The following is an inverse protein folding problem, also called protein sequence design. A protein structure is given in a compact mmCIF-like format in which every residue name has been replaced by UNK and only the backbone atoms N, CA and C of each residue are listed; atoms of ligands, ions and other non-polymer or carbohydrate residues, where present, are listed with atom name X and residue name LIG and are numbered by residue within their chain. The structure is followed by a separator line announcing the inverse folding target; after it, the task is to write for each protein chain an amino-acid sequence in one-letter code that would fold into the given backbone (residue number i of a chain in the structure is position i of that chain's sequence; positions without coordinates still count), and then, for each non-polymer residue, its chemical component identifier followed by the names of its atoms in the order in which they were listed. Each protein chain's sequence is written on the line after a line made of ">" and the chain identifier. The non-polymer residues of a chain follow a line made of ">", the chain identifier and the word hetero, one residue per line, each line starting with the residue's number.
data_IF_074019853850
#
_entry.id   IF_074019853850
#
_cell.length_a   1.000
_cell.length_b   1.000
_cell.length_c   1.000
_cell.angle_alpha   90.00
_cell.angle_beta   90.00
_cell.angle_gamma   90.00
#
_symmetry.space_group_name_H-M   'P 1'
#
loop_
_entity.id
_entity.type
_entity.pdbx_description
1 polymer ?
#
# COMPACT_ATOMS: atom_id res chain seq x y z
N UNK A 1 -1.90 -4.97 -16.52
CA UNK A 1 -1.84 -3.73 -15.38
C UNK A 1 -3.36 -3.57 -14.72
N UNK A 2 -3.33 -3.57 -13.87
CA UNK A 2 -4.27 -2.97 -12.62
C UNK A 2 -4.10 -1.56 -11.67
N UNK A 3 -4.97 -0.72 -11.88
CA UNK A 3 -4.68 0.44 -10.96
C UNK A 3 -6.29 0.55 -10.73
N UNK A 4 -5.73 1.10 -9.03
CA UNK A 4 -6.96 1.56 -8.28
C UNK A 4 -6.77 1.59 -6.60
N UNK A 5 -7.74 1.54 -6.11
CA UNK A 5 -7.89 1.12 -4.71
C UNK A 5 -8.09 0.28 -4.35
N UNK A 6 -6.73 -0.52 -3.77
CA UNK A 6 -7.15 -1.91 -3.14
C UNK A 6 -7.01 -2.27 -1.70
N UNK A 7 -7.18 -0.82 -0.76
CA UNK A 7 -7.74 -1.32 0.41
C UNK A 7 -6.78 -2.29 1.02
N UNK A 8 -5.21 -2.42 0.48
CA UNK A 8 -4.11 -2.98 1.42
C UNK A 8 -2.78 -2.53 0.75
N UNK A 9 -1.59 -2.68 1.82
CA UNK A 9 -0.62 -1.90 1.81
C UNK A 9 0.07 -2.97 1.20
N UNK A 10 1.81 -3.21 0.72
CA UNK A 10 2.26 -3.72 0.06
C UNK A 10 4.01 -3.64 1.08
N UNK A 11 3.99 -2.61 1.77
CA UNK A 11 5.12 -2.12 2.28
C UNK A 11 5.20 -1.52 3.57
N UNK A 12 6.03 -1.97 4.32
CA UNK A 12 6.10 -1.37 5.65
C UNK A 12 5.97 -0.47 6.02
N UNK A 13 6.40 0.70 4.91
CA UNK A 13 6.87 2.47 4.68
C UNK A 13 5.86 3.09 4.30
N UNK A 14 4.34 2.04 3.81
CA UNK A 14 3.13 2.14 2.84
C UNK A 14 2.22 2.47 4.27
N UNK A 15 2.44 2.77 5.55
CA UNK A 15 2.03 3.01 6.46
C UNK A 15 2.51 3.73 8.13
N UNK A 16 2.28 4.99 8.39
CA UNK A 16 2.94 6.05 8.85
C UNK A 16 1.72 5.79 10.31
N UNK A 17 2.77 6.01 10.91
CA UNK A 17 1.49 6.37 12.97
C UNK A 17 0.92 5.01 13.09
N UNK A 18 -0.07 5.12 14.23
CA UNK A 18 -0.61 4.12 14.84
C UNK A 18 0.27 2.25 14.91
N UNK A 19 -0.32 1.40 14.55
CA UNK A 19 0.78 0.12 15.54
C UNK A 19 0.90 -0.03 13.64
N UNK A 20 2.27 -0.91 13.85
CA UNK A 20 3.03 -1.01 12.72
C UNK A 20 2.07 -2.36 11.52
N UNK A 21 2.57 -2.73 10.40
CA UNK A 21 1.70 -3.23 9.93
C UNK A 21 2.11 -5.12 9.96
N UNK A 22 1.25 -5.79 10.56
CA UNK A 22 1.66 -7.53 10.57
C UNK A 22 2.39 -7.78 9.52
N UNK A 23 2.60 -8.96 8.92
CA UNK A 23 3.06 -10.03 8.03
C UNK A 23 2.08 -10.58 7.36
N UNK A 24 0.81 -10.71 7.66
CA UNK A 24 -0.48 -11.29 6.75
C UNK A 24 -1.51 -10.14 6.62
N UNK A 25 -0.48 -8.26 6.93
CA UNK A 25 -1.61 -7.39 5.94
C UNK A 25 -0.76 -7.39 5.07
N UNK A 26 0.64 -7.16 4.88
CA UNK A 26 1.57 -7.11 3.69
C UNK A 26 1.42 -8.05 2.49
N UNK A 27 1.09 -9.34 3.26
CA UNK A 27 1.26 -10.62 2.07
C UNK A 27 -0.57 -10.69 1.91
N UNK A 28 -1.51 -9.81 1.78
CA UNK A 28 -2.46 -9.91 1.11
C UNK A 28 -2.38 -9.22 0.18
N UNK A 29 -1.72 -8.13 -0.42
CA UNK A 29 -1.32 -7.63 -1.83
C UNK A 29 -0.05 -8.42 -2.38
N UNK A 30 0.97 -8.68 -1.69
CA UNK A 30 2.08 -9.19 -1.93
C UNK A 30 1.51 -10.50 -2.55
N UNK A 31 0.89 -11.80 -1.98
CA UNK A 31 0.62 -12.81 -2.41
C UNK A 31 -0.47 -12.79 -3.75
N UNK A 32 -1.13 -11.58 -4.09
CA UNK A 32 -1.74 -11.24 -5.52
C UNK A 32 -0.74 -11.17 -6.66
N UNK A 33 0.01 -10.17 -6.42
CA UNK A 33 1.70 -9.93 -7.40
C UNK A 33 1.95 -11.09 -7.55
N UNK A 34 2.53 -11.68 -6.33
CA UNK A 34 3.53 -12.83 -6.56
C UNK A 34 2.63 -14.12 -7.33
N UNK A 35 1.19 -14.27 -7.50
CA UNK A 35 0.16 -15.07 -7.89
C UNK A 35 0.30 -14.81 -9.43
N UNK A 36 0.12 -13.02 -9.73
CA UNK A 36 -0.46 -12.90 -10.76
C UNK A 36 0.87 -12.34 -11.74
N UNK A 37 1.97 -12.45 -11.70
CA UNK A 37 3.57 -12.07 -11.62
C UNK A 37 3.97 -10.65 -12.19
N UNK A 38 2.58 -10.06 -11.01
CA UNK A 38 2.72 -8.46 -11.36
C UNK A 38 4.09 -7.76 -10.29
N UNK A 39 4.37 -6.26 -10.48
CA UNK A 39 5.11 -5.44 -9.55
C UNK A 39 4.49 -4.11 -9.38
N UNK A 40 4.20 -3.65 -7.75
CA UNK A 40 4.05 -2.29 -7.99
C UNK A 40 5.32 -1.26 -8.79
N UNK A 41 4.26 -0.21 -9.68
CA UNK A 41 5.37 0.80 -10.32
C UNK A 41 5.38 2.00 -9.51
N UNK A 42 6.74 2.15 -9.14
CA UNK A 42 6.63 3.47 -8.14
C UNK A 42 5.94 4.49 -8.77
N UNK A 43 5.39 5.28 -7.53
CA UNK A 43 4.62 6.23 -8.06
C UNK A 43 5.18 7.16 -7.95
N UNK A 44 5.07 8.95 -8.49
CA UNK A 44 5.56 9.96 -8.26
C UNK A 44 4.37 10.51 -7.65
N UNK A 45 4.57 11.37 -6.53
CA UNK A 45 3.58 12.01 -5.93
C UNK A 45 3.34 11.99 -4.43
N UNK A 46 2.18 11.93 -4.02
CA UNK A 46 2.44 11.59 -2.56
C UNK A 46 2.51 10.15 -2.13
N UNK A 47 3.31 9.89 -1.16
CA UNK A 47 3.53 8.59 -0.78
C UNK A 47 2.60 7.61 -0.18
N UNK A 48 1.17 8.27 0.82
CA UNK A 48 0.15 8.16 1.04
C UNK A 48 -0.92 8.51 0.59
N UNK A 49 -2.19 7.94 -0.07
CA UNK A 49 -3.05 8.09 -0.62
C UNK A 49 -4.30 8.19 0.65
N UNK A 50 -4.47 7.62 1.61
CA UNK A 50 -5.47 8.02 2.64
C UNK A 50 -5.27 8.25 3.84
N UNK A 51 -6.18 9.25 5.03
CA UNK A 51 -5.34 9.38 6.03
C UNK A 51 -7.13 9.32 6.70
N UNK A 52 -6.62 9.05 8.11
CA UNK A 52 -7.67 8.83 9.00
C UNK A 52 -8.13 10.30 9.35
N UNK A 53 -7.59 11.30 9.08
CA UNK A 53 -7.80 12.78 9.60
C UNK A 53 -7.76 13.34 11.04
N UNK A 54 -6.96 12.76 11.67
CA UNK A 54 -6.50 13.13 13.07
C UNK A 54 -5.32 14.02 12.89
N UNK A 55 -4.78 15.05 13.81
CA UNK A 55 -4.11 15.48 14.36
C UNK A 55 -2.60 14.62 15.22
N UNK A 56 -1.56 15.08 14.82
CA UNK A 56 -0.16 14.58 15.71
C UNK A 56 -0.23 13.64 15.81
N UNK A 57 0.12 12.49 17.15
CA UNK A 57 0.35 11.36 17.72
C UNK A 57 -1.04 10.55 16.74
N UNK A 58 -2.03 10.86 17.02
CA UNK A 58 -3.41 10.04 16.62
C UNK A 58 -3.37 9.86 14.75
N UNK A 59 -2.28 10.75 14.06
CA UNK A 59 -2.35 10.75 12.40
C UNK A 59 -1.87 9.22 11.82
N UNK A 60 -2.97 8.50 11.21
CA UNK A 60 -2.33 7.70 10.68
C UNK A 60 -2.67 8.29 9.21
N UNK A 61 -1.69 7.87 8.28
CA UNK A 61 -1.81 7.49 6.49
C UNK A 61 -0.97 6.47 6.12
N UNK A 62 -2.11 6.11 5.41
CA UNK A 62 -1.85 4.86 4.31
C UNK A 62 -1.45 4.90 2.81
N UNK A 63 -0.99 4.10 2.05
CA UNK A 63 -1.10 4.02 0.77
C UNK A 63 -1.75 3.05 -0.21
N UNK A 64 -2.64 3.38 0.00
CA UNK A 64 -3.90 1.95 -0.60
C UNK A 64 -4.06 1.99 -2.03
N UNK A 65 -4.16 3.20 -2.64
CA UNK A 65 -3.85 3.19 -3.86
C UNK A 65 -2.57 2.43 -4.65
N UNK A 66 -2.28 1.55 -5.45
CA UNK A 66 -1.42 0.95 -5.95
C UNK A 66 -1.68 1.46 -7.65
N UNK A 67 -0.51 1.15 -8.32
CA UNK A 67 -0.59 0.82 -9.89
C UNK A 67 0.88 -0.58 -10.01
N UNK A 68 -0.50 -1.32 -10.10
CA UNK A 68 0.59 -3.15 -10.96
C UNK A 68 0.54 -2.82 -12.09
N UNK A 69 2.17 -3.32 -12.71
CA UNK A 69 2.26 -4.04 -14.07
C UNK A 69 2.65 -5.30 -14.03
N UNK A 70 2.25 -5.99 -15.00
CA UNK A 70 3.15 -7.41 -15.82
C UNK A 70 4.56 -7.37 -15.07
N UNK A 71 5.49 -8.25 -14.91
CA UNK A 71 6.92 -8.44 -15.12
C UNK A 71 6.87 -9.44 -16.35
N UNK A 72 7.44 -8.84 -17.45
CA UNK A 72 7.30 -9.72 -18.91
C UNK A 72 7.71 -10.89 -18.82
#
# INVERSE_FOLDING_TARGET
>A
MAAGDFNAIAFSDDKIGGRPPTASQLNELNNVMDECGMQELEGFGANYTWTNNQADEDNIQERLDHVLINQQ
#
